data_IF_032857891630
#
_entry.id   IF_032857891630
#
_cell.length_a   1.000
_cell.length_b   1.000
_cell.length_c   1.000
_cell.angle_alpha   90.00
_cell.angle_beta   90.00
_cell.angle_gamma   90.00
#
_symmetry.space_group_name_H-M   'P 1'
#
loop_
_entity.id
_entity.type
_entity.pdbx_description
1 polymer ?
#
# COMPACT_ATOMS: atom_id res chain seq x y z
N UNK A 1 -5.88 -30.93 -54.73
CA UNK A 1 -7.71 -31.65 -55.29
C UNK A 1 -7.88 -30.76 -55.77
N UNK A 2 -8.68 -30.11 -55.11
CA UNK A 2 -10.07 -29.14 -55.62
C UNK A 2 -9.20 -27.34 -55.81
N UNK A 3 -8.09 -27.06 -55.31
CA UNK A 3 -7.61 -25.99 -56.22
C UNK A 3 -6.78 -26.47 -57.27
N UNK A 4 -6.33 -27.35 -56.95
CA UNK A 4 -5.44 -28.00 -58.54
C UNK A 4 -6.09 -28.38 -60.10
N UNK A 5 -7.67 -28.74 -59.42
CA UNK A 5 -8.69 -29.20 -60.36
C UNK A 5 -9.08 -27.64 -60.95
N UNK A 6 -9.38 -26.76 -60.54
CA UNK A 6 -9.24 -25.02 -60.63
C UNK A 6 -8.55 -24.43 -61.34
N UNK A 7 -7.01 -24.33 -60.86
CA UNK A 7 -5.97 -24.66 -61.91
C UNK A 7 -5.72 -24.99 -62.96
N UNK A 8 -5.98 -26.47 -63.23
CA UNK A 8 -6.35 -26.96 -64.60
C UNK A 8 -7.63 -26.41 -65.57
N UNK A 9 -8.27 -25.92 -64.95
CA UNK A 9 -9.46 -25.18 -65.33
C UNK A 9 -9.14 -23.83 -66.37
N UNK A 10 -7.99 -23.22 -65.78
CA UNK A 10 -7.65 -21.81 -66.55
C UNK A 10 -6.32 -22.01 -67.02
N UNK A 11 -5.59 -23.07 -66.84
CA UNK A 11 -4.01 -23.19 -67.70
C UNK A 11 -3.90 -23.57 -68.70
N UNK A 12 -4.95 -24.24 -69.24
CA UNK A 12 -5.32 -24.55 -71.19
C UNK A 12 -5.52 -22.71 -71.80
N UNK A 13 -6.75 -21.99 -70.82
CA UNK A 13 -6.92 -20.89 -71.43
C UNK A 13 -5.98 -19.52 -71.41
N UNK A 14 -5.16 -19.63 -70.38
CA UNK A 14 -4.04 -18.45 -69.85
C UNK A 14 -2.35 -19.24 -70.56
N UNK A 15 -2.49 -20.36 -70.82
CA UNK A 15 -1.15 -21.02 -72.00
C UNK A 15 -1.70 -20.62 -73.40
N UNK A 16 -2.38 -20.60 -73.72
CA UNK A 16 -3.63 -20.68 -74.72
C UNK A 16 -2.98 -18.73 -75.30
N UNK A 17 -3.54 -17.74 -74.41
CA UNK A 17 -3.42 -16.13 -74.18
C UNK A 17 -1.86 -16.16 -74.41
N UNK A 18 -1.35 -16.81 -74.08
CA UNK A 18 0.21 -16.43 -73.33
C UNK A 18 1.14 -16.47 -75.23
N UNK A 19 0.42 -18.02 -75.61
CA UNK A 19 1.56 -18.27 -76.99
C UNK A 19 1.22 -17.23 -77.59
N UNK A 20 -0.31 -17.38 -77.84
CA UNK A 20 -1.12 -15.90 -79.00
C UNK A 20 -0.14 -14.79 -78.98
N UNK A 21 0.38 -14.56 -77.37
CA UNK A 21 0.62 -13.47 -77.44
C UNK A 21 2.45 -13.21 -77.35
N UNK A 22 3.13 -14.18 -77.48
CA UNK A 22 4.65 -14.69 -77.39
C UNK A 22 5.04 -15.18 -79.14
N UNK A 23 3.96 -15.31 -79.78
CA UNK A 23 3.81 -15.57 -81.52
C UNK A 23 3.45 -14.49 -81.76
N UNK A 24 2.73 -12.75 -81.22
CA UNK A 24 2.56 -11.57 -82.25
C UNK A 24 3.20 -11.54 -83.09
N UNK A 25 4.42 -11.39 -83.28
CA UNK A 25 5.35 -10.80 -84.23
C UNK A 25 4.80 -11.55 -85.47
N UNK A 26 5.43 -12.63 -85.49
CA UNK A 26 5.42 -14.28 -86.45
C UNK A 26 3.57 -14.22 -87.33
N UNK A 27 2.42 -13.80 -86.35
CA UNK A 27 1.29 -13.95 -86.65
C UNK A 27 0.91 -12.84 -88.09
N UNK A 28 1.89 -11.29 -87.60
CA UNK A 28 2.13 -10.04 -88.01
C UNK A 28 0.31 -9.55 -87.04
N UNK A 29 -0.09 -9.94 -86.09
CA UNK A 29 -0.94 -8.89 -85.10
C UNK A 29 -0.87 -7.50 -84.77
N UNK A 30 -1.99 -6.86 -85.21
CA UNK A 30 -2.18 -5.34 -85.09
C UNK A 30 -1.71 -4.95 -83.64
N UNK A 31 -1.63 -3.65 -83.14
CA UNK A 31 -1.15 -3.58 -82.07
C UNK A 31 -3.02 -3.07 -80.80
N UNK A 32 -3.63 -2.75 -81.93
CA UNK A 32 -4.98 -3.28 -81.35
C UNK A 32 -5.39 -4.87 -81.01
N UNK A 33 -5.05 -5.65 -81.80
CA UNK A 33 -5.07 -7.10 -81.27
C UNK A 33 -3.91 -7.81 -80.15
N UNK A 34 -3.13 -6.96 -80.04
CA UNK A 34 -2.21 -7.63 -79.15
C UNK A 34 -2.66 -6.83 -77.71
N UNK A 35 -3.46 -5.84 -77.77
CA UNK A 35 -3.58 -5.11 -76.38
C UNK A 35 -4.86 -5.59 -75.79
N UNK A 36 -5.48 -6.27 -77.15
CA UNK A 36 -7.29 -6.97 -76.67
C UNK A 36 -7.06 -8.41 -76.32
N UNK A 37 -6.00 -9.52 -76.31
CA UNK A 37 -5.32 -10.14 -75.97
C UNK A 37 -5.06 -10.69 -74.28
N UNK A 38 -4.12 -9.03 -74.57
CA UNK A 38 -3.49 -8.89 -73.13
C UNK A 38 -4.30 -8.49 -71.73
N UNK A 39 -5.67 -7.97 -72.68
CA UNK A 39 -6.76 -7.46 -71.68
C UNK A 39 -7.19 -8.56 -71.44
N UNK A 40 -7.58 -9.53 -71.97
CA UNK A 40 -7.81 -10.63 -71.91
C UNK A 40 -7.48 -11.62 -70.94
N UNK A 41 -6.19 -11.87 -71.24
CA UNK A 41 -5.03 -12.26 -70.25
C UNK A 41 -5.61 -12.01 -68.77
N UNK A 42 -5.09 -10.63 -68.74
CA UNK A 42 -5.08 -10.04 -67.36
C UNK A 42 -6.72 -10.54 -66.76
N UNK A 43 -7.58 -10.10 -67.55
CA UNK A 43 -9.04 -10.53 -67.01
C UNK A 43 -9.21 -12.02 -66.40
N UNK A 44 -9.12 -13.01 -67.26
CA UNK A 44 -8.38 -14.64 -67.12
C UNK A 44 -7.85 -14.50 -65.64
N UNK A 45 -6.22 -14.01 -65.57
CA UNK A 45 -6.00 -14.27 -64.38
C UNK A 45 -6.79 -13.76 -63.09
N UNK A 46 -7.30 -12.50 -63.39
CA UNK A 46 -8.02 -12.04 -62.35
C UNK A 46 -9.19 -12.92 -61.71
N UNK A 47 -9.65 -13.32 -62.71
CA UNK A 47 -10.82 -14.19 -62.29
C UNK A 47 -10.65 -15.79 -61.47
N UNK A 48 -9.49 -16.38 -62.05
CA UNK A 48 -8.76 -17.18 -61.73
C UNK A 48 -8.57 -17.42 -59.93
N UNK A 49 -7.89 -15.87 -59.58
CA UNK A 49 -7.36 -15.44 -58.27
C UNK A 49 -8.41 -15.25 -57.55
N UNK A 50 -9.77 -14.46 -58.28
CA UNK A 50 -10.66 -14.56 -57.38
C UNK A 50 -11.47 -15.82 -56.74
N UNK A 51 -11.53 -16.22 -57.72
CA UNK A 51 -12.08 -17.84 -57.61
C UNK A 51 -11.20 -18.99 -56.58
N UNK A 52 -10.29 -18.75 -56.44
CA UNK A 52 -9.25 -19.38 -55.54
C UNK A 52 -9.30 -18.83 -54.05
N UNK A 53 -9.55 -17.27 -54.35
CA UNK A 53 -9.82 -16.48 -52.74
C UNK A 53 -11.17 -17.21 -52.61
N UNK A 54 -12.08 -17.14 -52.97
CA UNK A 54 -13.04 -17.48 -52.79
C UNK A 54 -13.09 -19.08 -52.38
N UNK A 55 -12.86 -20.22 -52.73
CA UNK A 55 -12.59 -21.10 -52.20
C UNK A 55 -11.70 -21.37 -50.89
N UNK A 56 -10.46 -20.36 -50.89
CA UNK A 56 -9.79 -20.58 -49.57
C UNK A 56 -11.05 -19.93 -48.45
N UNK A 57 -11.39 -18.99 -48.58
CA UNK A 57 -12.28 -18.35 -47.59
C UNK A 57 -13.91 -19.37 -47.55
N UNK A 58 -14.29 -20.21 -48.37
CA UNK A 58 -15.22 -21.07 -47.90
C UNK A 58 -14.37 -22.43 -46.45
N UNK A 59 -12.98 -22.84 -47.55
CA UNK A 59 -12.15 -23.79 -46.45
C UNK A 59 -11.36 -23.20 -45.49
N UNK A 60 -11.92 -22.16 -44.96
CA UNK A 60 -11.35 -21.38 -43.72
C UNK A 60 -12.82 -21.22 -42.48
N UNK A 61 -13.88 -21.07 -43.43
CA UNK A 61 -14.78 -21.11 -42.50
C UNK A 61 -15.34 -22.60 -42.54
N UNK A 62 -15.25 -23.43 -42.87
CA UNK A 62 -15.36 -25.03 -43.06
C UNK A 62 -14.38 -25.69 -41.55
N UNK A 63 -13.35 -25.14 -41.49
CA UNK A 63 -11.85 -25.56 -40.92
C UNK A 63 -12.21 -24.67 -39.21
N UNK A 64 -12.73 -23.53 -38.96
CA UNK A 64 -13.29 -22.60 -37.94
C UNK A 64 -14.94 -23.66 -37.62
N UNK A 65 -15.37 -23.78 -37.99
CA UNK A 65 -16.94 -24.35 -37.79
C UNK A 65 -16.39 -25.74 -37.23
N UNK A 66 -15.63 -26.41 -37.87
CA UNK A 66 -15.35 -28.01 -37.69
C UNK A 66 -14.40 -27.91 -36.13
N UNK A 67 -13.20 -27.10 -36.08
CA UNK A 67 -12.44 -26.61 -34.87
C UNK A 67 -13.79 -25.86 -33.31
N UNK A 68 -14.48 -25.45 -34.15
CA UNK A 68 -15.62 -24.92 -32.83
C UNK A 68 -16.52 -26.08 -32.71
N UNK A 69 -17.01 -27.36 -33.68
CA UNK A 69 -17.39 -28.45 -33.29
C UNK A 69 -17.04 -29.15 -32.13
N UNK A 70 -15.66 -29.72 -32.17
CA UNK A 70 -14.59 -30.45 -31.57
C UNK A 70 -14.21 -29.78 -30.42
N UNK A 71 -13.81 -28.33 -30.61
CA UNK A 71 -13.15 -27.46 -29.48
C UNK A 71 -13.81 -27.18 -28.46
N UNK A 72 -15.26 -26.47 -28.91
CA UNK A 72 -16.93 -25.84 -28.10
C UNK A 72 -17.03 -26.43 -26.99
N UNK A 73 -17.45 -27.65 -27.30
CA UNK A 73 -17.64 -28.47 -25.77
C UNK A 73 -16.67 -29.06 -25.03
N UNK A 74 -15.66 -29.38 -25.51
CA UNK A 74 -13.91 -29.49 -24.32
C UNK A 74 -13.98 -28.03 -23.45
N UNK A 75 -14.17 -27.09 -24.32
CA UNK A 75 -13.82 -25.67 -23.39
C UNK A 75 -15.07 -25.17 -22.37
N UNK A 76 -16.39 -25.46 -23.00
CA UNK A 76 -17.38 -25.25 -21.91
C UNK A 76 -17.16 -26.42 -20.67
N UNK A 77 -16.70 -27.56 -20.99
CA UNK A 77 -16.29 -28.69 -19.86
C UNK A 77 -15.18 -27.76 -18.85
N UNK A 78 -14.22 -27.34 -19.70
CA UNK A 78 -13.38 -26.97 -18.60
C UNK A 78 -13.50 -25.29 -17.93
N UNK A 79 -14.18 -24.75 -18.61
CA UNK A 79 -14.78 -22.92 -17.96
C UNK A 79 -15.58 -23.95 -16.88
N UNK A 80 -16.97 -24.87 -16.91
CA UNK A 80 -17.49 -25.63 -15.70
C UNK A 80 -16.45 -25.86 -14.88
N UNK A 81 -15.60 -27.20 -15.27
CA UNK A 81 -14.32 -27.23 -14.34
C UNK A 81 -13.59 -26.69 -13.89
N UNK A 82 -13.38 -25.43 -14.23
CA UNK A 82 -12.79 -24.20 -13.66
C UNK A 82 -13.61 -23.58 -12.67
N UNK A 83 -14.71 -23.20 -12.89
CA UNK A 83 -15.62 -22.43 -11.93
C UNK A 83 -16.19 -23.46 -10.77
N UNK A 84 -15.98 -24.85 -10.82
CA UNK A 84 -15.97 -25.61 -9.87
C UNK A 84 -15.09 -25.52 -8.80
N UNK A 85 -13.94 -25.87 -9.28
CA UNK A 85 -12.36 -26.02 -8.70
C UNK A 85 -12.33 -24.42 -7.75
N UNK A 86 -12.41 -23.31 -8.14
CA UNK A 86 -12.55 -22.10 -7.73
C UNK A 86 -13.41 -21.78 -6.65
N UNK A 87 -14.90 -22.34 -6.93
CA UNK A 87 -15.73 -22.57 -5.51
C UNK A 87 -15.70 -23.06 -4.76
N UNK A 88 -15.26 -24.83 -4.81
CA UNK A 88 -14.74 -25.47 -4.10
C UNK A 88 -13.44 -24.34 -3.10
N UNK A 89 -12.41 -24.01 -3.64
CA UNK A 89 -11.48 -23.57 -3.21
C UNK A 89 -12.24 -22.07 -2.35
N UNK A 90 -12.64 -21.53 -2.81
CA UNK A 90 -13.44 -20.55 -1.84
C UNK A 90 -14.29 -21.26 -0.64
N UNK A 91 -15.09 -21.76 -1.13
CA UNK A 91 -15.79 -22.29 0.40
C UNK A 91 -14.82 -23.43 1.76
N UNK A 92 -13.74 -23.56 0.88
CA UNK A 92 -12.58 -24.61 1.98
C UNK A 92 -11.94 -23.31 2.72
N UNK A 93 -12.04 -22.35 1.83
CA UNK A 93 -11.11 -20.65 2.46
C UNK A 93 -12.11 -20.72 3.84
N UNK A 94 -13.17 -20.14 3.27
CA UNK A 94 -14.33 -19.62 4.29
C UNK A 94 -14.72 -20.43 5.48
N UNK A 95 -14.19 -21.95 5.05
CA UNK A 95 -14.32 -22.85 6.34
C UNK A 95 -13.27 -22.83 7.21
N UNK A 96 -12.24 -22.51 6.41
CA UNK A 96 -10.91 -22.32 7.34
C UNK A 96 -11.14 -21.78 8.11
N UNK A 97 -11.05 -20.38 7.68
CA UNK A 97 -11.33 -19.07 8.26
C UNK A 97 -12.50 -18.87 9.38
N UNK A 98 -13.08 -19.51 9.03
CA UNK A 98 -14.59 -19.40 10.36
C UNK A 98 -13.68 -20.69 11.57
N UNK A 99 -13.10 -21.61 10.93
CA UNK A 99 -12.60 -22.68 11.95
C UNK A 99 -11.24 -22.01 12.78
N UNK A 100 -10.71 -21.32 12.61
CA UNK A 100 -9.83 -20.19 12.76
C UNK A 100 -10.17 -19.39 13.58
N UNK A 101 -11.65 -18.69 13.36
CA UNK A 101 -12.15 -17.79 14.38
C UNK A 101 -13.16 -18.25 15.39
N UNK A 102 -13.54 -19.64 15.24
CA UNK A 102 -13.96 -20.20 16.26
C UNK A 102 -12.49 -20.89 17.07
N UNK A 103 -11.77 -21.50 16.89
CA UNK A 103 -10.43 -21.44 17.51
C UNK A 103 -9.61 -20.26 18.56
N UNK A 104 -9.82 -18.97 17.49
CA UNK A 104 -9.32 -18.29 18.57
C UNK A 104 -10.95 -17.40 19.47
N UNK A 105 -11.85 -17.24 19.13
CA UNK A 105 -12.75 -16.78 19.91
C UNK A 105 -12.50 -17.92 21.35
N UNK A 106 -12.40 -18.91 21.10
CA UNK A 106 -12.38 -20.44 22.03
C UNK A 106 -10.89 -20.04 23.25
N UNK A 107 -10.16 -19.72 22.55
CA UNK A 107 -8.80 -19.40 22.95
C UNK A 107 -8.26 -18.37 24.16
N UNK A 108 -9.60 -17.11 23.35
CA UNK A 108 -9.75 -16.15 23.88
C UNK A 108 -10.31 -16.07 25.20
N UNK A 109 -11.86 -16.89 24.56
CA UNK A 109 -12.61 -16.53 26.21
C UNK A 109 -11.35 -17.67 27.35
N UNK A 110 -11.43 -18.67 27.33
CA UNK A 110 -10.36 -19.97 27.99
C UNK A 110 -9.28 -18.66 28.79
N UNK A 111 -8.41 -17.78 28.11
CA UNK A 111 -7.62 -17.03 28.56
C UNK A 111 -8.06 -15.84 29.39
N UNK A 112 -9.45 -15.42 28.89
CA UNK A 112 -10.25 -13.87 29.78
C UNK A 112 -10.73 -15.17 30.94
N UNK A 113 -10.94 -16.34 31.00
CA UNK A 113 -11.07 -17.14 32.14
C UNK A 113 -10.42 -17.56 32.46
N UNK A 114 -8.94 -17.79 32.63
CA UNK A 114 -8.01 -17.77 33.16
C UNK A 114 -7.37 -16.77 34.01
N UNK A 115 -7.42 -15.35 33.10
CA UNK A 115 -7.14 -14.03 33.86
C UNK A 115 -8.28 -13.57 35.00
N UNK A 116 -9.54 -13.85 34.68
CA UNK A 116 -10.64 -13.60 35.78
C UNK A 116 -10.53 -14.45 36.91
N UNK A 117 -9.89 -16.05 36.94
CA UNK A 117 -9.65 -16.85 37.85
C UNK A 117 -8.22 -16.27 38.68
N UNK A 118 -7.15 -16.09 37.63
CA UNK A 118 -6.08 -15.49 38.57
C UNK A 118 -6.35 -13.98 39.61
N UNK A 119 -7.15 -13.30 38.68
CA UNK A 119 -7.85 -12.14 39.29
C UNK A 119 -9.67 -12.01 40.00
N UNK A 120 -9.80 -12.69 40.88
CA UNK A 120 -11.11 -12.87 41.16
C UNK A 120 -11.96 -11.38 41.75
N UNK A 121 -10.66 -10.83 42.53
CA UNK A 121 -11.22 -9.67 42.66
C UNK A 121 -11.14 -8.11 41.86
N UNK A 122 -10.29 -8.19 40.91
CA UNK A 122 -10.30 -6.80 40.01
C UNK A 122 -9.19 -6.18 40.04
N UNK A 123 -7.81 -6.45 41.33
CA UNK A 123 -6.89 -6.10 42.07
C UNK A 123 -6.05 -5.82 41.27
N UNK A 124 -5.56 -6.51 39.99
CA UNK A 124 -4.98 -5.84 39.00
C UNK A 124 -5.06 -4.74 38.00
N UNK A 125 -6.58 -4.93 38.05
CA UNK A 125 -7.24 -3.48 37.45
C UNK A 125 -7.11 -2.41 38.10
N UNK A 126 -7.59 -2.56 39.76
CA UNK A 126 -7.85 -1.24 40.51
C UNK A 126 -5.94 -0.89 40.71
N UNK A 127 -4.94 -1.26 41.05
CA UNK A 127 -3.66 -1.30 41.22
C UNK A 127 -3.56 -0.91 39.35
N UNK A 128 -4.01 -0.65 38.82
CA UNK A 128 -3.28 -0.25 37.28
C UNK A 128 -4.11 1.32 37.20
N UNK A 129 -5.28 1.41 37.33
CA UNK A 129 -6.01 2.54 37.64
C UNK A 129 -5.25 3.82 38.55
N UNK A 130 -4.87 2.92 40.16
CA UNK A 130 -3.90 3.58 40.96
C UNK A 130 -2.88 4.57 40.20
N UNK A 131 -2.21 3.49 39.52
CA UNK A 131 -0.91 4.26 39.43
C UNK A 131 -0.85 5.29 37.89
N UNK A 132 -1.95 4.62 36.89
CA UNK A 132 -2.53 5.88 35.97
C UNK A 132 -2.77 7.03 37.03
N UNK A 133 -3.47 6.93 38.03
CA UNK A 133 -3.97 8.03 38.59
C UNK A 133 -2.82 8.91 39.71
N UNK A 134 -2.14 7.75 40.28
CA UNK A 134 -0.58 8.33 40.02
C UNK A 134 0.57 9.30 39.38
N UNK A 135 0.30 8.91 38.48
CA UNK A 135 1.05 9.08 36.75
C UNK A 135 0.56 10.51 37.06
N UNK A 136 -0.46 10.85 36.35
CA UNK A 136 -1.50 11.69 36.29
C UNK A 136 -1.48 13.11 37.01
N UNK A 137 -1.60 12.66 38.49
CA UNK A 137 -1.25 13.78 39.21
C UNK A 137 0.24 13.80 39.75
N UNK A 138 1.15 13.22 39.23
CA UNK A 138 3.29 13.62 39.29
C UNK A 138 3.01 14.48 38.44
N UNK A 139 1.82 14.15 37.26
CA UNK A 139 2.08 15.40 35.91
C UNK A 139 1.52 16.77 35.88
N UNK A 140 0.65 16.85 36.91
CA UNK A 140 -0.31 17.73 37.35
C UNK A 140 0.64 18.55 38.98
N UNK A 141 1.55 18.17 39.42
CA UNK A 141 2.41 18.41 40.21
C UNK A 141 3.41 19.12 39.44
N UNK A 142 4.31 18.27 38.52
CA UNK A 142 5.17 18.99 37.65
C UNK A 142 5.01 20.19 37.46
N UNK A 143 3.33 20.56 36.28
CA UNK A 143 2.99 21.53 35.33
C UNK A 143 2.85 22.77 36.57
N UNK A 144 2.24 22.38 37.72
CA UNK A 144 2.18 23.44 38.96
C UNK A 144 3.67 23.89 39.28
N UNK A 145 4.38 22.98 39.68
CA UNK A 145 5.72 23.57 39.99
C UNK A 145 6.47 24.38 38.55
N UNK A 146 6.33 24.37 37.39
CA UNK A 146 6.87 24.65 36.50
C UNK A 146 5.96 26.16 36.36
N UNK A 147 4.85 25.81 36.54
CA UNK A 147 4.19 27.66 36.47
C UNK A 147 4.59 28.31 37.93
N UNK A 148 4.96 27.86 39.04
CA UNK A 148 5.46 28.52 40.10
C UNK A 148 6.93 29.00 39.92
N UNK A 149 7.82 28.38 39.14
CA UNK A 149 8.87 28.75 39.26
C UNK A 149 9.12 29.64 37.50
N UNK A 150 8.11 30.06 36.59
CA UNK A 150 8.12 30.47 35.58
C UNK A 150 7.50 32.08 36.31
N UNK A 151 6.34 32.00 37.18
CA UNK A 151 5.89 33.23 37.99
C UNK A 151 7.15 33.94 38.98
N UNK A 152 7.61 32.97 39.90
CA UNK A 152 9.11 33.14 40.83
C UNK A 152 10.02 34.09 39.59
N UNK A 153 10.25 33.21 38.12
CA UNK A 153 11.24 33.78 37.30
C UNK A 153 11.25 35.33 36.56
N UNK A 154 9.53 35.58 36.31
CA UNK A 154 9.02 37.20 36.01
C UNK A 154 9.38 37.66 36.92
N UNK A 155 8.77 37.66 38.18
CA UNK A 155 9.16 38.64 39.44
C UNK A 155 10.09 39.10 39.90
N UNK A 156 11.06 38.37 39.47
CA UNK A 156 13.00 38.01 39.76
C UNK A 156 13.49 39.05 38.80
N UNK A 157 13.15 38.60 37.54
CA UNK A 157 13.48 39.71 36.38
C UNK A 157 12.86 41.18 36.43
N UNK A 158 11.53 41.41 37.13
CA UNK A 158 11.16 42.16 37.12
C UNK A 158 12.19 43.45 38.13
N UNK A 159 12.56 42.48 39.45
CA UNK A 159 13.44 43.46 40.39
C UNK A 159 14.72 43.53 39.91
N UNK A 160 15.46 42.81 38.98
CA UNK A 160 16.42 42.87 38.47
C UNK A 160 16.41 43.96 37.74
N UNK A 161 15.49 44.09 36.96
CA UNK A 161 15.40 45.53 36.31
C UNK A 161 15.46 47.14 36.78
N UNK A 162 14.00 46.71 37.97
CA UNK A 162 14.20 47.95 38.63
C UNK A 162 15.60 48.20 39.62
N UNK A 163 16.41 47.29 40.32
CA UNK A 163 17.75 47.43 41.09
C UNK A 163 18.67 47.40 39.77
N UNK A 164 18.81 47.22 38.85
CA UNK A 164 19.77 47.27 37.70
C UNK A 164 20.83 46.03 38.22
N UNK A 165 20.20 45.02 38.44
CA UNK A 165 21.19 43.86 38.64
C UNK A 165 21.35 42.60 37.27
N UNK A 166 22.38 42.64 37.47
CA UNK A 166 22.67 41.70 36.01
C UNK A 166 22.04 40.66 36.26
N UNK A 167 22.27 39.72 37.63
CA UNK A 167 22.36 38.08 37.75
C UNK A 167 21.64 38.12 38.96
N UNK A 168 20.67 37.10 39.49
CA UNK A 168 19.96 36.90 40.53
C UNK A 168 20.73 35.21 40.10
N UNK A 169 20.98 35.21 41.69
CA UNK A 169 21.06 33.73 42.14
C UNK A 169 20.75 33.48 43.32
N UNK A 170 19.57 32.25 42.77
CA UNK A 170 19.02 31.30 44.03
C UNK A 170 19.60 30.58 44.15
N UNK A 171 19.06 30.38 45.71
CA UNK A 171 20.38 28.88 46.24
C UNK A 171 18.92 27.84 46.39
N UNK A 172 19.44 26.15 46.01
CA UNK A 172 18.60 25.87 45.62
C UNK A 172 18.01 25.07 46.86
N UNK A 173 16.64 24.83 46.47
CA UNK A 173 15.57 24.45 47.70
C UNK A 173 15.84 23.05 48.45
N UNK A 174 16.30 23.30 49.44
CA UNK A 174 16.61 21.57 50.69
C UNK A 174 14.83 20.93 50.02
N UNK A 175 15.83 20.07 49.16
CA UNK A 175 14.28 18.73 49.26
C UNK A 175 14.24 18.12 50.76
N UNK A 176 13.00 17.38 51.05
CA UNK A 176 12.71 16.57 51.56
C UNK A 176 13.59 15.84 51.68
N UNK A 177 13.57 15.04 51.00
CA UNK A 177 14.97 13.75 51.21
C UNK A 177 16.04 14.41 51.85
N UNK A 178 16.41 15.51 51.97
CA UNK A 178 17.99 15.78 52.30
C UNK A 178 17.96 16.31 53.60
N UNK A 179 16.39 16.14 54.87
CA UNK A 179 16.29 15.84 56.04
C UNK A 179 15.78 14.13 56.78
N UNK A 180 15.36 13.41 55.53
CA UNK A 180 15.53 12.07 55.48
C UNK A 180 16.59 11.36 56.94
N UNK A 181 17.13 10.76 57.48
CA UNK A 181 18.25 9.98 57.87
C UNK A 181 18.28 8.53 56.86
N UNK A 182 19.31 8.93 56.55
CA UNK A 182 20.21 8.13 55.11
C UNK A 182 19.94 6.67 55.58
N UNK A 183 18.73 5.59 54.93
CA UNK A 183 18.93 4.74 54.84
C UNK A 183 19.44 3.96 54.00
N UNK A 184 19.43 4.53 53.26
CA UNK A 184 20.10 4.42 51.59
C UNK A 184 21.27 5.17 50.88
N UNK A 185 22.17 4.49 50.85
CA UNK A 185 23.55 4.87 49.88
C UNK A 185 23.26 5.14 48.78
N UNK A 186 22.35 6.14 48.19
CA UNK A 186 22.33 6.55 46.80
C UNK A 186 23.63 7.36 47.07
N UNK A 187 24.46 6.61 45.94
CA UNK A 187 25.84 7.21 45.75
C UNK A 187 24.96 8.12 44.48
N UNK A 188 25.32 9.27 44.08
CA UNK A 188 26.03 10.10 43.07
C UNK A 188 25.41 11.75 42.73
N UNK A 189 24.57 12.10 43.82
CA UNK A 189 24.23 13.71 44.32
C UNK A 189 24.11 13.93 45.74
N UNK A 190 24.96 13.98 46.36
CA UNK A 190 25.03 15.00 47.61
C UNK A 190 25.23 16.40 46.92
N UNK A 191 24.21 16.89 46.18
CA UNK A 191 23.81 18.11 46.20
C UNK A 191 24.62 19.35 47.29
N UNK A 192 25.94 19.68 47.03
CA UNK A 192 25.82 20.64 48.30
C UNK A 192 25.53 22.17 48.12
N UNK A 193 24.13 21.94 49.04
CA UNK A 193 23.71 23.28 49.38
C UNK A 193 24.86 24.16 49.90
N UNK A 194 25.12 25.20 49.34
CA UNK A 194 25.96 25.92 49.74
C UNK A 194 25.81 27.54 49.39
N UNK A 195 25.21 28.17 50.61
CA UNK A 195 24.45 29.30 49.86
C UNK A 195 25.74 30.40 49.15
N UNK A 196 24.86 31.20 48.38
CA UNK A 196 25.90 31.52 47.61
C UNK A 196 26.18 33.42 48.09
N UNK A 197 27.14 33.19 49.01
CA UNK A 197 26.92 34.97 49.80
C UNK A 197 28.53 35.35 48.76
N UNK A 198 27.92 36.99 48.34
CA UNK A 198 29.64 37.77 47.90
C UNK A 198 29.57 38.63 48.67
N UNK A 199 30.46 39.58 47.94
CA UNK A 199 30.64 41.27 49.05
C UNK A 199 30.13 42.17 48.08
N UNK A 200 29.63 41.85 47.05
CA UNK A 200 28.98 42.93 46.78
C UNK A 200 27.33 42.16 46.05
N UNK A 201 26.77 41.10 46.84
CA UNK A 201 25.84 40.51 46.58
C UNK A 201 24.45 41.30 47.64
N UNK A 202 23.32 41.46 47.30
CA UNK A 202 22.33 42.54 47.97
C UNK A 202 21.34 41.25 48.21
N UNK A 203 20.74 40.94 49.35
CA UNK A 203 19.41 39.38 49.68
C UNK A 203 18.51 40.09 49.23
N UNK A 204 17.85 39.59 48.31
CA UNK A 204 16.51 40.38 47.86
C UNK A 204 15.54 39.55 48.25
N UNK A 205 15.59 38.39 49.30
CA UNK A 205 14.38 37.60 49.28
C UNK A 205 13.02 38.32 49.95
N UNK A 206 13.01 38.67 51.32
CA UNK A 206 12.05 39.29 51.65
C UNK A 206 11.36 40.43 50.44
N UNK A 207 12.03 41.15 49.44
CA UNK A 207 11.29 41.91 48.47
C UNK A 207 10.42 40.89 47.53
N UNK A 208 11.52 40.23 46.83
CA UNK A 208 11.04 38.96 46.30
C UNK A 208 9.56 38.16 47.04
N UNK A 209 9.39 38.19 48.25
CA UNK A 209 7.96 37.60 48.74
C UNK A 209 7.12 38.30 49.19
N UNK A 210 7.32 40.07 49.46
CA UNK A 210 6.31 40.62 49.04
C UNK A 210 5.50 40.71 47.43
N UNK A 211 7.12 40.77 46.47
CA UNK A 211 6.18 41.12 45.00
C UNK A 211 5.56 39.76 44.62
N UNK A 212 5.83 38.46 45.32
CA UNK A 212 5.19 37.07 45.35
C UNK A 212 3.70 37.35 46.01
N UNK A 213 3.70 37.83 46.81
CA UNK A 213 1.89 38.02 47.79
C UNK A 213 1.63 39.00 47.18
N UNK A 214 1.65 39.75 46.82
CA UNK A 214 0.92 40.64 45.50
C UNK A 214 0.36 39.76 44.66
N UNK A 215 0.22 38.49 44.24
CA UNK A 215 -0.90 37.98 43.31
C UNK A 215 -1.89 38.57 43.76
#
# INVERSE_FOLDING_TARGET
>A
ARRDALDEEYRNTILNLQLKLDNAEVMNLSQANVDSLQQELTAVKKERGHRQWQMYQAWQQEIGSYVQSVMGPKIEVWQAKAQQAKAQQQAAALARQSEAQKRDTAAMSEQLNQLHAADPSGKLQEQLQKQQALQAKQDEINALEAHILNDIAGRAAKLAILHHYTLILATPSRSIASYLPAVIPTVENQERYTDVTGVTTDDITDEMVTEIQSL
#
